data_IF_511075701666
#
_entry.id   IF_511075701666
#
_cell.length_a   1.000
_cell.length_b   1.000
_cell.length_c   1.000
_cell.angle_alpha   90.00
_cell.angle_beta   90.00
_cell.angle_gamma   90.00
#
_symmetry.space_group_name_H-M   'P 1'
#
loop_
_entity.id
_entity.type
_entity.pdbx_description
1 polymer ?
#
# COMPACT_ATOMS: atom_id res chain seq x y z
N UNK A 1 -14.20 -6.94 2.35
CA UNK A 1 -13.17 -6.10 1.01
C UNK A 1 -11.87 -5.74 1.90
N UNK A 2 -10.81 -5.82 1.50
CA UNK A 2 -9.38 -5.84 2.27
C UNK A 2 -8.43 -4.78 1.66
N UNK A 3 -8.02 -3.36 2.35
CA UNK A 3 -7.01 -3.01 1.78
C UNK A 3 -5.62 -3.48 2.41
N UNK A 4 -4.52 -2.98 1.15
CA UNK A 4 -3.03 -3.44 1.08
C UNK A 4 -2.65 -2.45 1.11
N UNK A 5 -1.38 -2.10 1.73
CA UNK A 5 -0.34 -0.91 1.38
C UNK A 5 1.24 -1.38 1.09
N UNK A 6 1.57 -1.00 -0.21
CA UNK A 6 3.04 -0.85 0.34
C UNK A 6 3.92 0.11 1.29
N UNK A 7 4.73 -0.63 1.45
CA UNK A 7 6.09 0.31 2.34
C UNK A 7 6.66 1.62 2.54
N UNK A 8 7.62 1.29 1.16
CA UNK A 8 8.31 2.03 0.82
C UNK A 8 7.66 3.21 0.25
N UNK A 9 8.00 4.67 0.46
CA UNK A 9 7.41 6.06 -0.13
C UNK A 9 5.89 5.71 -0.04
N UNK A 10 5.22 4.77 0.52
CA UNK A 10 3.86 4.59 0.47
C UNK A 10 3.45 4.96 2.45
N UNK A 11 3.65 3.98 3.05
CA UNK A 11 3.71 4.16 4.21
C UNK A 11 5.33 4.70 5.21
N UNK A 12 6.36 4.33 5.13
CA UNK A 12 7.66 4.94 5.18
C UNK A 12 8.17 5.61 4.43
N UNK A 13 7.94 7.53 4.40
CA UNK A 13 8.53 8.43 3.15
C UNK A 13 9.71 8.49 3.72
N UNK A 14 10.33 8.67 3.05
CA UNK A 14 11.90 8.72 3.01
C UNK A 14 11.91 10.45 3.23
N UNK A 15 12.78 10.45 4.10
CA UNK A 15 12.85 12.10 4.00
C UNK A 15 13.57 12.87 3.36
N UNK A 16 14.09 12.70 2.23
CA UNK A 16 14.74 13.37 1.44
C UNK A 16 14.27 13.93 0.02
N UNK A 17 12.73 13.15 -0.23
CA UNK A 17 12.51 13.21 -1.54
C UNK A 17 13.04 13.03 -2.96
N UNK A 18 14.03 12.34 -2.67
CA UNK A 18 15.05 11.85 -3.59
C UNK A 18 14.63 10.39 -3.86
N UNK A 19 13.92 9.98 -4.92
CA UNK A 19 14.49 8.46 -5.17
C UNK A 19 15.58 8.30 -5.20
N UNK A 20 15.98 7.50 -3.74
CA UNK A 20 17.57 6.62 -4.06
C UNK A 20 17.38 6.19 -5.46
N UNK A 21 18.72 6.12 -6.55
CA UNK A 21 18.52 5.46 -7.54
C UNK A 21 18.30 3.92 -7.15
N UNK A 22 18.03 3.35 -7.79
CA UNK A 22 17.96 1.39 -7.84
C UNK A 22 18.75 1.11 -7.02
N UNK A 23 20.21 1.45 -7.76
CA UNK A 23 21.53 1.12 -7.26
C UNK A 23 21.79 1.37 -5.86
N UNK A 24 21.60 2.51 -5.73
CA UNK A 24 21.80 2.93 -4.67
C UNK A 24 20.94 2.47 -3.15
N UNK A 25 19.86 2.00 -3.75
CA UNK A 25 18.76 1.64 -2.55
C UNK A 25 19.46 -0.16 -2.70
N UNK A 26 19.92 -0.62 -3.61
CA UNK A 26 20.34 -2.12 -3.94
C UNK A 26 21.57 -2.35 -2.94
N UNK A 27 22.62 -1.33 -3.19
CA UNK A 27 23.70 -1.46 -2.59
C UNK A 27 23.60 -1.39 -0.93
N UNK A 28 22.48 -0.33 -0.12
CA UNK A 28 21.88 0.03 1.14
C UNK A 28 21.60 -1.03 1.57
N UNK A 29 20.43 -2.32 0.93
CA UNK A 29 20.17 -2.89 1.23
C UNK A 29 21.26 -4.32 1.04
N UNK A 30 21.98 -4.32 0.21
CA UNK A 30 23.20 -5.37 0.68
C UNK A 30 23.42 -5.13 1.40
N UNK A 31 24.36 -4.19 1.89
CA UNK A 31 25.36 -3.53 3.31
C UNK A 31 24.79 -3.27 4.64
N UNK A 32 23.23 -3.03 4.15
CA UNK A 32 22.57 -2.90 6.05
C UNK A 32 21.32 -3.89 5.71
N UNK A 33 21.05 -5.23 4.99
CA UNK A 33 20.27 -5.91 5.07
C UNK A 33 20.31 -6.46 6.54
N UNK A 34 19.49 -5.88 7.68
CA UNK A 34 19.20 -5.99 8.91
C UNK A 34 19.61 -5.26 9.69
N UNK A 35 20.31 -3.83 9.25
CA UNK A 35 19.76 -2.59 10.28
C UNK A 35 18.38 -1.65 9.91
N UNK A 36 18.39 -1.71 11.39
CA UNK A 36 17.25 -0.33 11.94
C UNK A 36 18.13 1.01 11.55
N UNK A 37 19.00 1.08 10.99
CA UNK A 37 19.43 2.31 10.31
C UNK A 37 18.79 2.87 9.09
N UNK A 38 18.19 1.49 8.48
CA UNK A 38 17.79 2.13 7.29
C UNK A 38 16.11 2.65 7.22
N UNK A 39 15.89 2.93 8.33
CA UNK A 39 14.31 3.19 8.13
C UNK A 39 14.19 4.21 9.57
N UNK A 40 15.67 4.31 9.89
CA UNK A 40 15.57 5.32 11.19
C UNK A 40 14.87 7.07 10.56
N UNK A 41 15.16 7.12 9.48
CA UNK A 41 15.37 8.75 8.79
C UNK A 41 14.01 8.55 8.01
N UNK A 42 13.08 7.62 8.13
CA UNK A 42 11.97 7.57 7.58
C UNK A 42 10.88 7.90 8.15
N UNK A 43 9.58 8.99 7.65
CA UNK A 43 8.75 9.06 8.43
C UNK A 43 7.20 8.22 8.22
N UNK A 44 6.35 8.43 9.02
CA UNK A 44 5.13 7.98 8.73
C UNK A 44 4.08 8.65 7.98
N UNK A 45 3.75 8.52 7.29
CA UNK A 45 2.74 9.19 6.35
C UNK A 45 1.27 9.14 7.11
N UNK A 46 1.29 10.29 7.73
CA UNK A 46 0.68 11.00 9.30
C UNK A 46 -1.06 10.78 8.17
N UNK A 47 -1.35 10.86 6.98
CA UNK A 47 -2.73 10.89 6.39
C UNK A 47 -2.94 9.72 6.40
N UNK A 48 -2.15 8.83 5.87
CA UNK A 48 -2.31 7.86 5.75
C UNK A 48 -2.47 6.66 7.10
N UNK A 49 -1.98 7.29 7.60
CA UNK A 49 -2.49 6.74 9.14
C UNK A 49 -4.13 7.37 9.71
N UNK A 50 -4.32 8.51 9.44
CA UNK A 50 -6.06 8.43 9.60
C UNK A 50 -6.63 7.97 8.98
N UNK A 51 -6.09 7.34 7.67
CA UNK A 51 -6.74 6.42 6.90
C UNK A 51 -6.88 4.87 7.60
N UNK A 52 -6.27 4.64 7.98
CA UNK A 52 -6.15 3.53 8.42
C UNK A 52 -6.50 3.05 9.48
N UNK A 53 -6.64 4.51 10.94
CA UNK A 53 -7.73 4.46 11.73
C UNK A 53 -9.06 4.49 11.52
N UNK A 54 -9.23 5.11 10.21
CA UNK A 54 -10.82 5.19 9.64
C UNK A 54 -11.28 3.61 9.82
N UNK A 55 -10.19 2.84 8.56
CA UNK A 55 -10.29 1.24 8.25
C UNK A 55 -10.49 0.82 9.61
N UNK A 56 -9.58 0.75 10.76
CA UNK A 56 -9.87 -0.26 11.85
C UNK A 56 -11.00 0.20 12.41
N UNK A 57 -11.26 1.84 12.72
CA UNK A 57 -12.72 1.59 13.15
C UNK A 57 -14.10 0.95 12.21
N UNK A 58 -14.07 1.00 11.14
CA UNK A 58 -14.98 -0.07 10.31
C UNK A 58 -14.58 -1.37 10.26
N UNK A 59 -13.71 -2.16 10.89
CA UNK A 59 -13.52 -3.30 10.74
C UNK A 59 -12.69 -4.02 9.81
N UNK A 60 -12.50 -2.69 8.39
CA UNK A 60 -11.79 -3.39 7.36
C UNK A 60 -10.24 -4.50 7.57
N UNK A 61 -10.18 -5.26 7.46
CA UNK A 61 -8.68 -6.42 7.03
C UNK A 61 -7.98 -5.58 6.83
N UNK A 62 -6.87 -5.01 7.19
CA UNK A 62 -5.40 -4.34 6.57
C UNK A 62 -4.33 -5.30 6.43
N UNK A 63 -3.24 -5.38 5.35
CA UNK A 63 -2.41 -5.77 5.01
C UNK A 63 -1.27 -4.87 4.79
N UNK A 64 0.28 -5.76 4.86
CA UNK A 64 1.24 -5.17 4.11
C UNK A 64 2.00 -6.08 3.06
N UNK A 65 1.78 -5.22 2.06
CA UNK A 65 2.19 -6.30 0.98
C UNK A 65 3.78 -5.31 -0.06
N UNK A 66 5.05 -5.74 0.34
CA UNK A 66 6.37 -4.85 0.15
C UNK A 66 6.89 -5.47 -0.10
N UNK A 67 7.83 -5.45 -1.34
CA UNK A 67 9.49 -5.79 -1.44
C UNK A 67 9.87 -6.26 -0.39
N UNK A 68 10.46 -7.18 -0.41
CA UNK A 68 11.38 -7.60 0.69
C UNK A 68 12.91 -8.36 -0.07
N UNK A 69 14.30 -8.53 0.15
CA UNK A 69 15.46 -9.45 -0.43
C UNK A 69 14.89 -10.73 1.24
N UNK A 70 14.84 -10.55 2.26
CA UNK A 70 15.20 -11.34 2.99
C UNK A 70 14.11 -11.48 4.11
N UNK A 71 14.21 -12.12 5.25
CA UNK A 71 12.89 -12.69 5.94
C UNK A 71 13.24 -11.08 7.46
N UNK A 72 14.37 -11.05 7.66
CA UNK A 72 14.65 -10.02 8.61
C UNK A 72 14.20 -8.61 8.21
N UNK A 73 14.49 -8.39 6.75
CA UNK A 73 13.79 -7.19 6.61
C UNK A 73 12.38 -6.89 6.42
N UNK A 74 12.21 -7.62 6.58
CA UNK A 74 10.19 -8.04 6.60
C UNK A 74 9.66 -8.24 7.92
N UNK A 75 10.24 -8.54 9.29
CA UNK A 75 9.99 -8.31 9.97
C UNK A 75 10.09 -7.31 10.44
N UNK A 76 11.16 -6.44 10.06
CA UNK A 76 11.68 -5.05 10.37
C UNK A 76 10.20 -3.62 9.79
N UNK A 77 9.99 -3.97 8.91
CA UNK A 77 9.13 -3.38 7.79
C UNK A 77 8.04 -3.64 9.09
N UNK A 78 7.67 -4.49 9.02
CA UNK A 78 6.36 -4.84 10.08
C UNK A 78 6.20 -4.10 11.95
N UNK A 79 7.71 -4.51 12.27
CA UNK A 79 7.99 -3.39 13.59
C UNK A 79 7.90 -2.00 13.07
N UNK A 80 8.21 -1.76 12.49
CA UNK A 80 8.37 -0.43 12.01
C UNK A 80 6.89 0.24 11.91
N UNK A 81 6.24 -0.56 10.95
CA UNK A 81 4.73 -0.58 10.82
C UNK A 81 4.06 0.00 12.57
N UNK A 82 4.21 -1.01 13.23
CA UNK A 82 3.37 -1.14 14.90
C UNK A 82 4.50 -0.18 15.05
N UNK A 83 5.16 0.57 15.03
CA UNK A 83 5.83 1.15 16.20
C UNK A 83 5.58 2.46 15.92
N UNK A 84 5.29 2.84 14.26
CA UNK A 84 4.74 4.38 14.06
C UNK A 84 3.13 4.47 14.01
N UNK A 85 2.77 3.41 13.53
CA UNK A 85 1.11 3.33 13.19
C UNK A 85 0.59 2.74 14.03
N UNK A 86 0.83 2.37 14.90
CA UNK A 86 0.17 1.44 16.00
C UNK A 86 -0.79 0.16 15.76
N UNK A 87 -0.20 -0.28 14.71
CA UNK A 87 -1.03 -1.67 14.17
C UNK A 87 -0.61 -2.52 13.80
N UNK A 88 -1.03 -3.90 13.90
CA UNK A 88 -0.50 -5.10 13.67
C UNK A 88 -1.10 -5.60 12.02
N UNK A 89 -0.44 -5.37 11.17
CA UNK A 89 -0.58 -5.85 9.77
C UNK A 89 -0.06 -7.44 9.61
N UNK A 90 -1.03 -7.80 8.49
CA UNK A 90 -0.85 -9.14 8.03
C UNK A 90 0.87 -8.68 6.82
N UNK A 91 1.49 -9.90 7.16
CA UNK A 91 2.28 -9.37 6.17
C UNK A 91 2.22 -10.59 5.08
N UNK A 92 2.27 -9.67 3.93
CA UNK A 92 2.59 -10.64 2.53
C UNK A 92 4.31 -9.81 1.57
N UNK A 93 4.95 -10.67 2.16
CA UNK A 93 6.63 -10.91 1.51
C UNK A 93 6.41 -10.87 -0.02
N UNK A 94 6.80 -10.09 -0.97
CA UNK A 94 6.96 -10.37 -2.32
C UNK A 94 8.51 -10.52 -2.70
N UNK A 95 9.35 -10.63 -3.61
CA UNK A 95 10.60 -10.72 -3.78
C UNK A 95 10.58 -10.03 -5.17
N UNK A 96 9.49 -9.35 -5.87
CA UNK A 96 9.46 -9.05 -7.10
C UNK A 96 8.00 -8.09 -7.41
N UNK A 97 7.62 -7.09 -8.07
CA UNK A 97 6.70 -6.70 -8.45
C UNK A 97 5.79 -7.91 -9.27
N UNK A 98 6.01 -8.44 -10.02
CA UNK A 98 5.34 -9.13 -10.53
C UNK A 98 4.85 -10.38 -9.82
N UNK A 99 5.74 -10.60 -8.35
CA UNK A 99 5.39 -11.56 -7.25
C UNK A 99 4.35 -10.84 -6.86
N UNK A 100 3.86 -9.46 -6.39
CA UNK A 100 2.88 -8.94 -5.75
C UNK A 100 1.33 -8.92 -6.47
N UNK A 101 2.20 -9.16 -8.02
CA UNK A 101 0.60 -9.05 -8.54
C UNK A 101 -0.30 -10.73 -8.43
N UNK A 102 1.00 -11.78 -8.25
CA UNK A 102 0.92 -13.16 -8.21
C UNK A 102 0.12 -13.26 -6.88
N UNK A 103 0.58 -12.32 -5.33
CA UNK A 103 0.07 -12.13 -4.33
C UNK A 103 -1.39 -11.66 -4.09
N UNK A 104 -1.22 -10.58 -4.69
CA UNK A 104 -2.75 -10.28 -4.50
C UNK A 104 -3.93 -11.04 -5.34
N UNK A 105 -3.94 -12.26 -6.34
CA UNK A 105 -4.73 -13.01 -6.61
C UNK A 105 -4.84 -13.94 -5.81
N UNK A 106 -3.57 -14.26 -5.45
CA UNK A 106 -3.70 -15.33 -4.31
C UNK A 106 -4.71 -15.24 -2.65
N UNK A 107 -4.52 -13.64 -2.15
CA UNK A 107 -4.99 -13.13 -1.44
C UNK A 107 -6.59 -13.53 -1.91
N UNK A 108 -6.88 -12.80 -2.72
CA UNK A 108 -8.52 -12.65 -3.60
C UNK A 108 -9.37 -14.18 -2.95
N UNK A 109 -8.44 -15.48 -3.89
CA UNK A 109 -8.90 -16.40 -3.69
C UNK A 109 -8.59 -17.30 -2.54
N UNK A 110 -7.85 -17.33 -1.80
CA UNK A 110 -7.85 -17.63 -0.19
C UNK A 110 -9.03 -16.96 0.84
N UNK A 111 -9.11 -15.50 0.60
CA UNK A 111 -10.17 -14.95 1.56
C UNK A 111 -11.51 -15.20 0.65
N UNK A 112 -11.81 -16.00 -0.42
CA UNK A 112 -13.13 -15.81 -1.28
C UNK A 112 -13.50 -14.23 -1.34
N UNK A 113 -12.87 -13.56 -1.58
CA UNK A 113 -12.89 -12.27 -2.25
C UNK A 113 -12.73 -11.94 -3.98
N UNK A 114 -13.84 -11.49 -4.41
CA UNK A 114 -13.81 -10.91 -5.87
C UNK A 114 -12.45 -9.44 -5.78
N UNK A 115 -11.74 -9.45 -6.78
CA UNK A 115 -10.99 -8.63 -6.90
C UNK A 115 -10.73 -7.27 -6.40
N UNK A 116 -12.54 -6.54 -6.90
CA UNK A 116 -12.78 -5.44 -7.26
C UNK A 116 -13.13 -4.99 -5.45
N UNK A 117 -12.70 -6.57 -4.63
CA UNK A 117 -13.15 -6.13 -2.92
C UNK A 117 -11.41 -6.34 -2.18
N UNK A 118 -10.40 -5.45 -3.27
CA UNK A 118 -9.22 -5.82 -2.94
C UNK A 118 -8.73 -4.14 -3.19
N UNK A 119 -8.16 -3.40 -2.08
CA UNK A 119 -7.77 -2.17 -2.28
C UNK A 119 -6.02 -2.52 -2.23
N UNK A 120 -5.01 -2.13 -3.71
CA UNK A 120 -3.68 -1.58 -3.32
C UNK A 120 -3.39 -0.14 -3.18
N UNK A 121 -2.58 0.10 -2.47
CA UNK A 121 -2.14 1.54 -2.18
C UNK A 121 -0.80 1.50 -2.13
N UNK A 122 -0.43 2.18 -3.65
CA UNK A 122 1.46 1.59 -3.33
C UNK A 122 1.47 3.36 -4.35
N UNK A 123 2.88 3.41 -4.12
CA UNK A 123 3.10 4.83 -4.53
C UNK A 123 3.77 4.69 -6.48
N UNK A 124 4.33 3.18 -6.41
CA UNK A 124 4.35 2.80 -8.29
C UNK A 124 3.57 2.57 -8.83
N UNK A 125 3.32 3.70 -10.23
CA UNK A 125 1.99 3.63 -11.17
C UNK A 125 2.18 2.08 -12.06
N UNK A 126 3.55 1.66 -12.40
CA UNK A 126 2.93 0.45 -12.81
C UNK A 126 2.55 -1.10 -11.79
N UNK A 127 2.66 -1.29 -10.57
CA UNK A 127 2.21 -1.60 -9.56
C UNK A 127 0.48 -1.52 -9.80
N UNK A 128 0.11 -0.35 -9.73
CA UNK A 128 -0.90 0.12 -9.66
C UNK A 128 -1.95 0.02 -11.02
N UNK A 129 -1.40 0.40 -12.03
CA UNK A 129 -1.90 -0.02 -13.44
C UNK A 129 -2.16 -1.56 -13.90
N UNK A 130 -1.12 -2.65 -12.91
CA UNK A 130 -0.68 -3.86 -13.57
C UNK A 130 -2.54 -4.19 -12.41
N UNK A 131 -2.18 -4.01 -11.58
CA UNK A 131 -3.48 -4.03 -10.54
C UNK A 131 -4.68 -4.01 -10.90
N UNK A 132 -5.04 -2.76 -11.23
CA UNK A 132 -6.10 -1.89 -12.29
C UNK A 132 -6.46 -2.89 -13.64
N UNK A 133 -5.88 -3.54 -14.44
CA UNK A 133 -6.03 -4.14 -15.14
C UNK A 133 -6.45 -5.34 -14.75
N UNK A 134 -6.13 -6.24 -13.74
CA UNK A 134 -6.80 -7.64 -13.54
C UNK A 134 -7.69 -7.51 -11.98
N UNK A 135 -8.48 -6.06 -12.34
CA UNK A 135 -9.83 -5.79 -11.81
C UNK A 135 -9.74 -5.41 -10.05
N UNK A 136 -8.42 -5.18 -9.78
CA UNK A 136 -8.20 -4.58 -8.19
C UNK A 136 -8.65 -3.45 -8.14
N UNK A 137 -9.08 -2.77 -6.77
CA UNK A 137 -9.09 -1.59 -6.64
C UNK A 137 -7.89 -0.76 -6.33
N UNK A 138 -7.08 0.42 -6.74
CA UNK A 138 -6.01 0.84 -6.95
C UNK A 138 -6.34 2.60 -6.71
N UNK A 139 -5.49 2.68 -5.05
CA UNK A 139 -5.07 4.16 -4.74
C UNK A 139 -3.47 4.64 -4.49
N UNK A 140 -3.01 5.50 -5.04
CA UNK A 140 -1.89 6.18 -5.12
C UNK A 140 -1.76 6.42 -3.78
N UNK A 141 -1.07 7.17 -2.53
CA UNK A 141 -1.48 7.79 -1.40
C UNK A 141 -1.47 8.88 -1.40
N UNK A 142 -0.93 9.82 -2.57
CA UNK A 142 -1.68 11.55 -2.79
C UNK A 142 -3.30 11.02 -3.02
N UNK A 143 -4.06 10.44 -3.57
CA UNK A 143 -5.09 10.08 -3.39
C UNK A 143 -5.75 9.78 -2.31
N UNK A 144 -5.34 8.95 -1.50
CA UNK A 144 -6.28 8.77 -0.03
C UNK A 144 -5.88 10.19 0.53
N UNK A 145 -4.70 10.80 0.57
CA UNK A 145 -4.55 12.49 1.09
C UNK A 145 -5.34 13.02 0.85
N UNK A 146 -5.64 13.43 -0.37
CA UNK A 146 -6.94 13.85 -1.05
C UNK A 146 -8.10 14.01 -0.27
N UNK A 147 -8.46 12.40 -0.33
CA UNK A 147 -9.61 11.78 0.29
C UNK A 147 -10.05 12.06 1.50
N UNK A 148 -8.90 12.11 2.16
CA UNK A 148 -8.78 12.25 3.77
C UNK A 148 -9.28 13.63 4.26
N UNK A 149 -8.70 14.68 3.01
CA UNK A 149 -8.44 16.31 3.37
C UNK A 149 -9.85 16.54 3.11
N UNK A 150 -10.30 16.62 1.72
CA UNK A 150 -11.99 16.37 1.02
C UNK A 150 -13.56 16.32 1.56
N UNK A 151 -13.04 15.37 2.18
CA UNK A 151 -14.39 13.88 2.63
C UNK A 151 -14.31 14.21 4.18
N UNK A 152 -15.64 13.95 4.57
CA UNK A 152 -16.04 13.63 5.86
C UNK A 152 -16.19 11.71 5.96
N UNK A 153 -15.38 11.42 6.78
CA UNK A 153 -15.34 9.71 7.05
C UNK A 153 -16.64 9.00 6.27
N UNK A 154 -18.09 9.63 5.82
CA UNK A 154 -19.29 9.05 5.51
C UNK A 154 -18.47 9.09 4.13
N UNK A 155 -18.13 9.85 3.32
CA UNK A 155 -18.38 10.14 1.61
C UNK A 155 -16.80 8.70 1.59
N UNK A 156 -16.08 8.85 1.92
CA UNK A 156 -14.73 7.46 1.92
C UNK A 156 -15.31 6.00 1.95
N UNK A 157 -16.20 5.95 2.57
CA UNK A 157 -17.44 4.89 2.87
C UNK A 157 -17.80 4.33 1.54
N UNK A 158 -18.45 5.40 0.98
CA UNK A 158 -18.98 5.21 -0.36
C UNK A 158 -18.43 5.15 -1.72
N UNK A 159 -17.03 5.69 -1.66
CA UNK A 159 -15.91 5.51 -2.56
C UNK A 159 -15.39 3.83 -2.35
N UNK A 160 -14.76 3.48 -1.44
CA UNK A 160 -14.79 2.24 -1.04
C UNK A 160 -15.71 0.78 -1.85
N UNK A 161 -16.90 1.12 -1.25
CA UNK A 161 -18.22 -0.07 -1.93
C UNK A 161 -18.55 0.23 -3.28
N UNK A 162 -18.28 1.21 -4.04
CA UNK A 162 -18.72 1.59 -5.02
C UNK A 162 -17.81 1.42 -6.14
N UNK A 163 -17.36 0.44 -6.93
CA UNK A 163 -16.65 0.05 -8.02
C UNK A 163 -17.37 0.42 -9.73
N UNK A 164 -18.00 1.98 -9.39
CA UNK A 164 -18.30 2.59 -10.61
C UNK A 164 -17.34 3.16 -11.43
N UNK A 165 -16.99 2.99 -12.29
CA UNK A 165 -16.15 3.61 -13.54
C UNK A 165 -16.69 4.74 -13.90
N UNK A 166 -16.18 5.89 -13.08
CA UNK A 166 -15.99 7.06 -13.27
C UNK A 166 -15.44 7.24 -15.15
N UNK A 167 -16.82 7.29 -15.68
CA UNK A 167 -15.77 7.46 -16.73
C UNK A 167 -16.46 6.92 -17.85
N UNK A 168 -17.41 5.92 -18.24
CA UNK A 168 -17.64 5.45 -19.50
C UNK A 168 -18.61 6.44 -20.44
N UNK A 169 -17.57 7.06 -21.52
CA UNK A 169 -17.83 8.07 -22.86
C UNK A 169 -19.40 8.70 -23.00
N UNK A 170 -19.03 10.37 -22.87
CA UNK A 170 -20.18 11.12 -23.44
C UNK A 170 -19.23 11.92 -24.63
N UNK A 171 -18.66 10.89 -25.32
CA UNK A 171 -18.36 12.02 -26.83
C UNK A 171 -19.13 11.21 -27.54
N UNK A 172 -19.59 11.44 -28.16
CA UNK A 172 -20.82 10.97 -29.39
C UNK A 172 -21.27 11.97 -29.53
N UNK A 173 -20.78 12.83 -30.44
CA UNK A 173 -21.59 13.93 -31.61
C UNK A 173 -20.87 15.13 -31.47
#
# INVERSE_FOLDING_TARGET
MRVLFDFDDTLAVHSQGHRISDHLMKYMINVHSGSKELWNTSKPNLQLKQFMDYLAYKNIPMGLISGVHDCKAAERKIEWVKENYGYSLENYCVSSQEQKMIELTTIAEVNGLHESQIALVDDYYENLGNAEKMGFTTFSPMEIVNLVNCFQNTDLEKMLISPDPVGGDKFTK
#
